data_IF_621487104006
#
_entry.id   IF_621487104006
#
_cell.length_a   1.000
_cell.length_b   1.000
_cell.length_c   1.000
_cell.angle_alpha   90.00
_cell.angle_beta   90.00
_cell.angle_gamma   90.00
#
_symmetry.space_group_name_H-M   'P 1'
#
loop_
_entity.id
_entity.type
_entity.pdbx_description
1 polymer ?
#
# COMPACT_ATOMS: atom_id res chain seq x y z
N UNK A 1 -14.41 -22.59 56.03
CA UNK A 1 -15.14 -21.54 56.96
C UNK A 1 -14.35 -20.54 57.88
N UNK A 2 -13.97 -19.25 57.76
CA UNK A 2 -14.58 -17.98 57.69
C UNK A 2 -14.49 -17.73 58.71
N UNK A 3 -13.71 -16.66 59.23
CA UNK A 3 -14.16 -15.14 59.62
C UNK A 3 -13.53 -15.51 60.83
N UNK A 4 -12.92 -14.20 62.04
CA UNK A 4 -12.64 -13.30 61.70
C UNK A 4 -12.03 -12.10 63.00
N UNK A 5 -11.52 -10.77 62.44
CA UNK A 5 -11.16 -9.79 63.07
C UNK A 5 -10.63 -8.98 64.23
N UNK A 6 -10.13 -7.86 64.06
CA UNK A 6 -9.51 -6.77 64.95
C UNK A 6 -8.01 -6.59 65.14
N UNK A 7 -7.63 -5.68 64.87
CA UNK A 7 -7.46 -4.56 64.34
C UNK A 7 -6.85 -3.36 65.34
N UNK A 8 -5.85 -2.06 64.88
CA UNK A 8 -5.31 -1.15 65.28
C UNK A 8 -4.66 -0.94 66.54
N UNK A 9 -3.48 -0.28 65.80
CA UNK A 9 -3.18 0.97 66.92
C UNK A 9 -2.08 0.99 68.12
N UNK A 10 -0.74 1.78 67.86
CA UNK A 10 -0.35 2.85 68.73
C UNK A 10 0.62 3.21 67.90
N UNK A 11 0.88 4.74 67.99
CA UNK A 11 1.49 5.76 67.68
C UNK A 11 3.05 6.13 68.37
N UNK A 12 4.45 6.47 67.96
CA UNK A 12 5.14 7.32 68.51
C UNK A 12 6.00 7.87 67.49
N UNK A 13 6.55 9.33 67.72
CA UNK A 13 6.94 9.86 66.84
C UNK A 13 8.96 9.67 66.83
N UNK A 14 9.40 10.16 66.24
CA UNK A 14 10.98 10.39 65.66
C UNK A 14 11.06 11.17 66.77
N UNK A 15 12.68 11.49 67.13
CA UNK A 15 13.61 12.53 66.52
C UNK A 15 14.97 12.52 65.75
N UNK A 16 15.65 13.39 64.65
CA UNK A 16 15.74 14.48 64.63
C UNK A 16 16.98 14.86 65.07
N UNK A 17 18.20 15.20 64.86
CA UNK A 17 18.95 16.20 65.03
C UNK A 17 20.29 16.17 63.74
N UNK A 18 20.32 16.96 62.77
CA UNK A 18 20.83 18.49 62.80
C UNK A 18 22.18 18.52 62.31
N UNK A 19 22.67 19.00 61.66
CA UNK A 19 23.64 20.54 61.26
C UNK A 19 23.50 20.53 59.80
N UNK A 20 22.51 22.13 59.74
CA UNK A 20 23.25 23.57 59.95
C UNK A 20 24.54 23.64 58.53
N UNK A 21 24.68 23.86 57.57
CA UNK A 21 23.60 25.33 56.62
C UNK A 21 24.54 26.87 57.64
N UNK A 22 24.55 27.60 56.47
CA UNK A 22 24.76 29.11 56.19
C UNK A 22 26.57 29.70 56.20
N UNK A 23 27.05 30.45 55.17
CA UNK A 23 25.80 31.37 54.04
C UNK A 23 26.93 32.53 53.35
N UNK A 24 26.52 33.04 52.01
CA UNK A 24 26.16 34.61 51.76
C UNK A 24 26.33 34.21 50.29
N UNK A 25 25.66 34.55 49.37
CA UNK A 25 24.98 35.57 48.92
C UNK A 25 25.78 36.89 47.85
N UNK A 26 25.86 36.77 46.54
CA UNK A 26 24.83 37.44 45.51
C UNK A 26 24.82 38.77 45.24
N UNK A 27 25.29 39.41 44.02
CA UNK A 27 24.91 40.60 44.03
C UNK A 27 24.77 41.00 42.25
N UNK A 28 23.29 41.12 41.26
CA UNK A 28 23.45 41.68 40.43
C UNK A 28 23.92 41.64 38.97
N UNK A 29 23.33 41.29 38.01
CA UNK A 29 22.32 41.78 36.74
C UNK A 29 23.20 42.45 35.68
N UNK A 30 22.45 42.59 34.26
CA UNK A 30 21.52 42.04 33.34
C UNK A 30 22.22 41.90 31.97
N UNK A 31 21.03 41.40 31.04
CA UNK A 31 21.23 41.32 29.70
C UNK A 31 22.10 40.36 28.93
N UNK A 32 21.61 39.56 27.96
CA UNK A 32 19.98 39.61 26.91
C UNK A 32 19.28 38.00 26.86
N UNK A 33 18.28 38.59 26.73
CA UNK A 33 17.27 37.38 25.93
C UNK A 33 17.28 37.71 24.62
N UNK A 34 17.32 36.31 24.18
CA UNK A 34 16.67 35.98 22.51
C UNK A 34 16.12 34.82 22.85
N UNK A 35 14.98 34.77 23.05
CA UNK A 35 13.58 33.96 22.70
C UNK A 35 13.50 33.62 21.28
N UNK A 36 13.47 32.57 20.34
CA UNK A 36 12.51 31.99 19.46
C UNK A 36 12.15 30.06 20.20
N UNK A 37 11.29 29.99 20.54
CA UNK A 37 10.52 28.53 20.63
C UNK A 37 10.38 28.52 18.99
N UNK A 38 10.99 27.06 18.78
CA UNK A 38 9.77 26.40 17.48
C UNK A 38 9.53 25.17 18.48
N UNK A 39 8.61 24.68 18.71
CA UNK A 39 7.84 23.37 19.12
C UNK A 39 8.58 22.23 18.81
N UNK A 40 8.28 21.29 19.88
CA UNK A 40 7.93 20.16 19.58
C UNK A 40 6.28 20.17 19.32
N UNK A 41 5.99 18.88 17.91
CA UNK A 41 4.78 18.26 17.96
C UNK A 41 5.15 16.96 16.71
N UNK A 42 5.10 15.78 16.72
CA UNK A 42 4.34 15.04 16.69
C UNK A 42 4.34 14.53 14.93
N UNK A 43 4.81 13.40 14.57
CA UNK A 43 4.29 12.40 13.61
C UNK A 43 2.78 12.58 13.51
N UNK A 44 2.68 13.55 12.40
CA UNK A 44 0.90 13.23 12.38
C UNK A 44 0.91 11.79 11.09
N UNK A 45 0.67 10.68 11.64
CA UNK A 45 -0.80 10.12 10.45
C UNK A 45 -1.08 11.14 9.70
N UNK A 46 -0.43 10.29 8.07
CA UNK A 46 -1.34 11.15 6.77
C UNK A 46 -2.94 10.99 7.27
N UNK A 47 -3.44 12.29 6.52
CA UNK A 47 -4.56 12.45 7.32
C UNK A 47 -5.46 11.03 6.44
N UNK A 48 -6.05 11.01 7.48
CA UNK A 48 -7.11 9.77 7.06
C UNK A 48 -7.95 10.16 5.97
N UNK A 49 -7.94 11.64 5.72
CA UNK A 49 -8.74 12.00 4.93
C UNK A 49 -8.71 11.81 3.04
N UNK A 50 -7.01 11.65 3.27
CA UNK A 50 -6.35 11.37 1.83
C UNK A 50 -7.03 9.99 1.73
N UNK A 51 -6.50 8.87 2.68
CA UNK A 51 -6.60 7.13 2.69
C UNK A 51 -8.21 7.10 2.16
N UNK A 52 -9.05 7.83 3.04
CA UNK A 52 -10.32 8.11 2.97
C UNK A 52 -11.02 8.25 1.30
N UNK A 53 -10.61 9.52 0.72
CA UNK A 53 -10.95 9.95 -0.23
C UNK A 53 -10.73 8.81 -1.53
N UNK A 54 -9.40 8.62 -1.56
CA UNK A 54 -8.68 7.12 -2.13
C UNK A 54 -10.01 5.58 -2.57
N UNK A 55 -10.21 5.21 -0.98
CA UNK A 55 -11.34 4.54 -0.49
C UNK A 55 -12.66 4.72 -0.89
N UNK A 56 -13.26 5.66 -0.53
CA UNK A 56 -14.58 5.96 -0.77
C UNK A 56 -15.02 6.16 -2.57
N UNK A 57 -14.47 5.64 -3.73
CA UNK A 57 -14.62 5.84 -4.63
C UNK A 57 -14.90 4.31 -5.11
N UNK A 58 -14.46 3.12 -4.44
CA UNK A 58 -15.13 2.03 -4.41
C UNK A 58 -15.76 1.52 -3.80
N UNK A 59 -17.36 2.09 -4.16
CA UNK A 59 -18.41 1.86 -3.97
C UNK A 59 -19.23 0.54 -5.11
N UNK A 60 -19.23 -0.75 -5.04
CA UNK A 60 -19.17 -1.36 -6.38
C UNK A 60 -21.04 -1.26 -6.67
N UNK A 61 -21.39 -0.08 -7.89
CA UNK A 61 -22.92 0.00 -8.09
C UNK A 61 -23.08 -1.27 -8.98
N UNK A 62 -23.99 -1.90 -8.44
CA UNK A 62 -24.33 -2.99 -9.07
C UNK A 62 -25.04 -3.28 -10.55
N UNK A 63 -25.01 -4.10 -10.98
CA UNK A 63 -26.35 -4.36 -12.19
C UNK A 63 -26.23 -3.05 -13.64
N UNK A 64 -26.09 -4.10 -14.70
CA UNK A 64 -26.39 -4.21 -15.88
C UNK A 64 -26.49 -5.36 -16.25
N UNK A 65 -27.57 -6.18 -16.87
CA UNK A 65 -27.46 -6.96 -17.61
C UNK A 65 -27.44 -6.84 -18.96
N UNK A 66 -26.79 -7.72 -20.22
CA UNK A 66 -26.80 -6.82 -21.39
C UNK A 66 -26.32 -7.71 -22.50
N UNK A 67 -27.17 -8.52 -23.47
CA UNK A 67 -27.17 -9.87 -24.21
C UNK A 67 -26.52 -9.06 -25.63
N UNK A 68 -26.03 -10.17 -26.22
CA UNK A 68 -25.78 -9.76 -28.04
C UNK A 68 -24.31 -9.67 -27.81
N UNK A 69 -23.38 -10.37 -28.91
CA UNK A 69 -23.90 -11.09 -29.82
C UNK A 69 -22.78 -11.19 -31.56
N UNK A 70 -22.03 -11.93 -31.72
CA UNK A 70 -21.66 -12.17 -33.16
C UNK A 70 -20.77 -11.54 -33.54
N UNK A 71 -19.37 -12.28 -34.07
CA UNK A 71 -18.67 -11.77 -35.00
C UNK A 71 -17.02 -11.92 -35.01
N UNK A 72 -16.85 -13.31 -36.11
CA UNK A 72 -15.54 -13.60 -36.06
C UNK A 72 -14.74 -12.58 -36.85
N UNK A 73 -13.00 -12.95 -37.08
CA UNK A 73 -11.87 -12.51 -38.02
C UNK A 73 -10.72 -13.15 -37.56
N UNK A 74 -10.20 -14.09 -37.79
CA UNK A 74 -9.04 -15.22 -38.10
C UNK A 74 -8.37 -14.10 -39.01
N UNK A 75 -6.84 -13.81 -37.83
CA UNK A 75 -5.86 -13.45 -38.50
C UNK A 75 -4.99 -13.77 -38.21
N UNK A 76 -4.41 -15.10 -38.91
CA UNK A 76 -2.47 -15.46 -38.56
C UNK A 76 -1.68 -14.04 -38.84
N UNK A 77 -0.95 -14.20 -37.86
CA UNK A 77 0.64 -13.22 -38.52
C UNK A 77 1.44 -14.14 -37.77
N UNK A 78 2.82 -14.96 -38.41
CA UNK A 78 3.76 -15.61 -38.49
C UNK A 78 4.94 -14.63 -38.57
N UNK A 79 5.97 -14.92 -37.13
CA UNK A 79 7.25 -14.60 -37.63
C UNK A 79 7.84 -13.35 -37.21
N UNK A 80 8.50 -13.44 -36.16
CA UNK A 80 9.95 -12.76 -36.13
C UNK A 80 10.27 -11.65 -36.27
N UNK A 81 10.09 -10.91 -34.96
CA UNK A 81 10.95 -9.44 -34.97
C UNK A 81 11.11 -9.61 -33.15
N UNK A 82 12.51 -9.92 -32.87
CA UNK A 82 13.20 -9.70 -31.73
C UNK A 82 12.69 -8.12 -31.29
N UNK A 83 11.93 -8.13 -30.27
CA UNK A 83 11.62 -6.59 -29.93
C UNK A 83 12.79 -5.81 -28.96
N UNK A 84 13.14 -5.27 -29.58
CA UNK A 84 14.43 -4.13 -29.49
C UNK A 84 13.69 -3.71 -28.35
N UNK A 85 13.69 -4.05 -26.95
CA UNK A 85 12.87 -2.93 -25.81
C UNK A 85 13.73 -1.60 -25.60
N UNK A 86 12.84 -0.44 -26.64
CA UNK A 86 13.35 0.70 -26.23
C UNK A 86 11.84 1.23 -26.13
N UNK A 87 11.95 1.59 -25.22
CA UNK A 87 10.20 2.27 -24.11
C UNK A 87 10.57 2.51 -23.27
N UNK A 88 10.34 3.17 -22.09
CA UNK A 88 10.05 3.53 -20.44
C UNK A 88 9.93 2.37 -19.92
N UNK A 89 10.60 1.66 -19.56
CA UNK A 89 10.52 -0.06 -18.63
C UNK A 89 10.14 -0.10 -17.60
N UNK A 90 8.70 -0.31 -17.37
CA UNK A 90 8.17 -0.65 -15.71
C UNK A 90 8.71 -1.46 -14.90
N UNK A 91 9.58 -1.33 -14.08
CA UNK A 91 10.28 -1.95 -13.49
C UNK A 91 9.48 -2.40 -11.96
N UNK A 92 9.83 -3.80 -11.55
CA UNK A 92 8.88 -4.37 -10.55
C UNK A 92 9.74 -4.15 -9.02
N UNK A 93 8.34 -3.73 -8.02
CA UNK A 93 8.67 -2.96 -6.99
C UNK A 93 7.87 -4.01 -5.88
N UNK A 94 8.62 -4.72 -5.27
CA UNK A 94 8.02 -5.66 -4.27
C UNK A 94 8.29 -5.23 -2.81
N UNK A 95 6.74 -5.35 -2.29
CA UNK A 95 6.75 -4.41 -0.69
C UNK A 95 7.90 -5.79 0.32
N UNK A 96 8.31 -4.62 1.09
CA UNK A 96 9.04 -5.66 2.44
C UNK A 96 8.14 -6.04 3.24
N UNK A 97 8.25 -6.90 4.05
CA UNK A 97 7.46 -7.66 5.28
C UNK A 97 7.15 -6.61 5.98
N UNK A 98 8.18 -5.64 6.70
CA UNK A 98 7.99 -5.05 7.38
C UNK A 98 7.33 -3.74 7.06
N UNK A 99 7.21 -3.10 5.88
CA UNK A 99 6.31 -1.81 4.83
C UNK A 99 4.93 -2.72 5.14
N UNK A 100 4.73 -3.65 5.42
CA UNK A 100 3.03 -4.00 5.00
C UNK A 100 2.80 -5.75 6.06
N UNK A 101 1.57 -6.00 6.05
CA UNK A 101 0.65 -6.76 6.57
C UNK A 101 0.19 -7.56 5.20
N UNK A 102 0.77 -7.09 4.15
CA UNK A 102 0.04 -7.44 2.40
C UNK A 102 0.62 -8.44 2.24
N UNK A 103 -0.19 -9.87 1.78
CA UNK A 103 0.43 -11.20 1.22
C UNK A 103 -0.62 -10.95 0.08
N UNK A 104 0.12 -12.10 -1.60
CA UNK A 104 -0.82 -12.69 -2.32
C UNK A 104 -1.48 -14.08 -1.64
N UNK A 105 -2.32 -14.59 -2.24
CA UNK A 105 -3.11 -16.14 -1.68
C UNK A 105 -2.17 -17.36 -1.39
N UNK A 106 -0.79 -16.76 -2.06
CA UNK A 106 0.07 -18.38 -1.86
C UNK A 106 1.17 -17.65 0.05
N UNK A 107 1.02 -16.34 0.37
CA UNK A 107 1.85 -16.10 1.01
C UNK A 107 2.55 -15.11 0.84
N UNK A 108 3.19 -15.09 -0.57
CA UNK A 108 4.21 -14.34 -0.93
C UNK A 108 4.12 -12.86 -0.97
N UNK A 109 5.10 -12.29 -1.40
CA UNK A 109 4.91 -10.68 -1.18
C UNK A 109 4.14 -10.13 -2.19
N UNK A 110 3.49 -9.29 -2.19
CA UNK A 110 2.40 -8.05 -2.97
C UNK A 110 3.84 -7.15 -3.30
N UNK A 111 3.18 -6.22 -4.55
CA UNK A 111 4.29 -5.29 -5.82
C UNK A 111 3.75 -4.19 -6.75
N UNK A 112 4.11 -3.88 -7.18
CA UNK A 112 3.80 -3.23 -8.27
C UNK A 112 4.66 -2.57 -9.33
N UNK A 113 4.52 -2.39 -10.30
CA UNK A 113 5.32 -1.97 -11.71
C UNK A 113 5.40 -0.61 -11.69
N UNK A 114 6.38 -0.12 -11.81
CA UNK A 114 6.32 1.25 -11.99
C UNK A 114 7.67 1.87 -12.91
N UNK A 115 7.06 2.88 -13.86
CA UNK A 115 7.48 3.64 -15.05
C UNK A 115 8.11 5.32 -14.39
N UNK A 116 8.74 5.50 -14.47
CA UNK A 116 9.25 6.52 -13.51
C UNK A 116 8.80 7.58 -14.84
N UNK A 117 8.55 8.98 -14.51
CA UNK A 117 7.68 10.05 -14.89
C UNK A 117 9.32 10.75 -15.23
N UNK A 118 9.23 12.43 -15.92
CA UNK A 118 9.88 12.93 -16.28
C UNK A 118 9.55 13.96 -16.77
N UNK A 119 10.50 15.37 -16.84
CA UNK A 119 10.10 16.90 -17.07
C UNK A 119 8.88 17.35 -16.21
N UNK A 120 7.90 17.72 -17.02
CA UNK A 120 6.47 18.20 -16.30
C UNK A 120 5.87 17.10 -15.92
N UNK A 121 6.24 15.96 -16.05
CA UNK A 121 5.07 14.87 -15.38
C UNK A 121 5.84 14.25 -14.52
N UNK A 122 7.23 14.63 -14.18
CA UNK A 122 7.59 13.54 -13.19
C UNK A 122 7.06 13.88 -11.32
N UNK A 123 5.91 14.54 -10.98
CA UNK A 123 5.16 14.83 -10.32
C UNK A 123 3.62 14.35 -10.35
N UNK A 124 3.66 14.36 -11.95
CA UNK A 124 1.88 13.03 -11.97
C UNK A 124 1.91 12.27 -12.18
N UNK A 125 1.08 11.48 -12.20
CA UNK A 125 1.29 9.89 -11.26
C UNK A 125 0.03 9.25 -12.11
N UNK A 126 -0.31 8.49 -12.77
CA UNK A 126 -1.23 7.37 -12.86
C UNK A 126 -1.25 5.90 -12.36
N UNK A 127 -2.21 5.36 -11.71
CA UNK A 127 -2.17 4.30 -11.07
C UNK A 127 -3.49 3.41 -11.24
N UNK A 128 -3.00 2.37 -11.80
CA UNK A 128 -3.70 1.41 -12.52
C UNK A 128 -4.22 0.47 -11.32
N UNK A 129 -4.83 -0.17 -10.85
CA UNK A 129 -5.59 -1.67 -9.99
C UNK A 129 -5.26 -2.84 -11.38
N UNK A 130 -4.58 -3.55 -10.98
CA UNK A 130 -4.45 -4.72 -12.12
C UNK A 130 -6.37 -5.59 -11.86
N UNK A 131 -6.96 -6.16 -12.52
CA UNK A 131 -7.89 -6.90 -12.74
C UNK A 131 -7.79 -8.40 -12.92
N UNK A 132 -9.05 -8.82 -13.18
CA UNK A 132 -8.53 -10.56 -13.26
C UNK A 132 -9.56 -11.50 -12.71
N UNK A 133 -10.40 -10.49 -12.26
CA UNK A 133 -11.82 -11.50 -11.55
C UNK A 133 -11.18 -12.04 -9.95
N UNK A 134 -12.19 -12.76 -9.64
CA UNK A 134 -12.82 -13.52 -8.05
C UNK A 134 -12.44 -15.03 -7.72
N UNK A 135 -11.85 -15.44 -6.90
CA UNK A 135 -12.58 -16.48 -6.32
C UNK A 135 -13.14 -16.35 -5.12
N UNK A 136 -14.17 -17.65 -5.13
CA UNK A 136 -15.68 -17.49 -4.00
C UNK A 136 -15.53 -18.63 -3.21
N UNK A 137 -14.40 -19.33 -3.53
CA UNK A 137 -14.40 -21.00 -2.48
C UNK A 137 -12.73 -20.99 -2.37
N UNK A 138 -12.63 -21.73 -0.94
CA UNK A 138 -11.16 -22.04 -0.82
C UNK A 138 -10.68 -22.66 -1.68
N UNK A 139 -11.27 -23.48 -2.59
CA UNK A 139 -10.65 -24.59 -3.18
C UNK A 139 -10.14 -23.72 -4.99
N UNK A 140 -11.12 -22.79 -5.32
CA UNK A 140 -10.68 -22.35 -6.04
C UNK A 140 -9.78 -20.94 -5.95
N UNK A 141 -9.71 -20.42 -4.52
CA UNK A 141 -8.48 -20.01 -4.42
C UNK A 141 -6.82 -20.84 -4.27
N UNK A 142 -7.64 -21.69 -3.62
CA UNK A 142 -6.13 -22.61 -2.98
C UNK A 142 -5.57 -22.71 -5.12
N UNK A 143 -6.31 -23.32 -5.98
CA UNK A 143 -6.30 -23.27 -7.26
C UNK A 143 -5.65 -21.77 -7.85
N UNK A 144 -6.34 -20.62 -7.76
CA UNK A 144 -5.37 -19.49 -7.92
C UNK A 144 -4.28 -19.07 -7.51
N UNK A 145 -4.05 -19.37 -5.97
CA UNK A 145 -3.00 -19.07 -5.58
C UNK A 145 -1.46 -19.84 -6.35
N UNK A 146 -1.97 -21.10 -7.59
CA UNK A 146 -0.41 -21.61 -8.14
C UNK A 146 -0.32 -20.29 -9.37
N UNK A 147 -0.90 -19.20 -9.67
CA UNK A 147 -1.10 -18.76 -11.15
C UNK A 147 -0.43 -17.10 -10.53
N UNK A 148 -0.18 -16.40 -11.58
CA UNK A 148 0.42 -14.87 -11.21
C UNK A 148 -1.14 -13.85 -10.99
N UNK A 149 -2.28 -14.61 -10.55
CA UNK A 149 -2.99 -13.86 -10.13
C UNK A 149 -3.74 -13.84 -8.58
N UNK A 150 -2.71 -14.94 -8.15
CA UNK A 150 -2.51 -15.56 -6.82
C UNK A 150 -1.09 -15.66 -5.81
N UNK A 151 0.14 -15.77 -6.78
CA UNK A 151 1.17 -15.80 -6.11
C UNK A 151 2.44 -14.10 -6.79
N UNK A 152 2.65 -14.49 -6.39
CA UNK A 152 3.82 -13.18 -6.82
C UNK A 152 5.47 -13.62 -7.17
N UNK A 153 5.51 -14.81 -7.05
CA UNK A 153 7.14 -15.94 -6.89
C UNK A 153 7.40 -15.81 -8.32
N UNK A 154 6.73 -15.32 -9.89
CA UNK A 154 6.93 -15.63 -11.08
C UNK A 154 6.67 -14.36 -11.88
N UNK A 155 6.66 -13.24 -11.09
CA UNK A 155 6.36 -12.06 -11.51
C UNK A 155 7.64 -11.62 -12.19
N UNK A 156 8.14 -11.51 -13.72
CA UNK A 156 8.83 -10.18 -14.04
C UNK A 156 9.14 -9.34 -13.39
N UNK A 157 10.88 -9.12 -13.59
CA UNK A 157 11.72 -7.81 -12.72
C UNK A 157 11.13 -6.49 -13.97
N UNK A 158 10.45 -6.82 -14.58
CA UNK A 158 10.13 -5.97 -16.17
C UNK A 158 8.33 -6.58 -16.29
N UNK A 159 7.47 -5.07 -16.68
CA UNK A 159 6.21 -5.77 -16.84
C UNK A 159 6.47 -5.92 -18.18
N UNK A 160 5.85 -6.82 -18.58
CA UNK A 160 4.94 -7.45 -19.97
C UNK A 160 3.95 -6.77 -20.10
N UNK A 161 3.00 -5.73 -19.25
CA UNK A 161 2.30 -5.31 -19.84
C UNK A 161 2.81 -4.15 -20.63
N UNK A 162 2.23 -3.81 -22.12
CA UNK A 162 2.23 -2.83 -22.52
C UNK A 162 1.07 -2.16 -22.34
N UNK A 163 1.94 -0.69 -21.89
CA UNK A 163 0.59 0.37 -21.21
C UNK A 163 0.86 0.93 -22.44
N UNK A 164 -0.56 0.70 -23.64
CA UNK A 164 -1.27 1.39 -24.19
C UNK A 164 -2.21 2.82 -23.64
N UNK A 165 -3.15 3.22 -24.69
CA UNK A 165 -3.89 4.47 -24.85
C UNK A 165 -3.17 5.58 -23.63
N UNK A 166 -4.06 5.70 -22.37
CA UNK A 166 -3.69 7.26 -22.05
C UNK A 166 -2.37 6.74 -20.98
N UNK A 167 -1.97 5.29 -20.85
CA UNK A 167 -0.80 5.05 -20.35
C UNK A 167 0.23 4.81 -20.99
N UNK A 168 0.27 5.32 -22.11
CA UNK A 168 1.21 5.22 -23.73
C UNK A 168 2.28 5.70 -22.88
N UNK A 169 3.71 5.87 -23.38
CA UNK A 169 5.20 7.10 -22.89
C UNK A 169 4.92 7.48 -24.49
N UNK A 170 4.42 6.82 -25.86
CA UNK A 170 4.41 7.34 -27.34
C UNK A 170 3.74 8.85 -26.81
N UNK A 171 4.12 10.00 -26.77
CA UNK A 171 3.57 11.70 -26.70
C UNK A 171 2.45 11.42 -28.52
N UNK A 172 2.63 10.60 -29.45
CA UNK A 172 1.97 10.44 -30.82
C UNK A 172 0.52 10.06 -30.24
N UNK A 173 0.74 8.84 -29.38
CA UNK A 173 -0.85 8.34 -28.86
C UNK A 173 -1.64 9.24 -26.97
N UNK A 174 -0.16 9.24 -26.62
CA UNK A 174 -0.70 9.90 -25.29
C UNK A 174 -0.29 11.28 -25.01
N UNK A 175 -0.55 12.65 -25.93
CA UNK A 175 0.20 13.77 -25.60
C UNK A 175 -0.45 14.04 -24.54
N UNK A 176 -1.21 13.91 -23.24
CA UNK A 176 -1.67 14.70 -22.38
C UNK A 176 -0.90 14.08 -21.33
N UNK A 177 -0.44 12.79 -21.30
CA UNK A 177 0.31 11.94 -20.27
C UNK A 177 1.61 11.01 -20.27
N UNK A 178 1.91 10.88 -21.49
CA UNK A 178 2.88 10.09 -21.90
C UNK A 178 4.48 10.24 -20.58
N UNK A 179 4.54 11.41 -20.46
CA UNK A 179 5.90 11.53 -19.32
C UNK A 179 5.29 11.43 -17.76
N UNK A 180 4.35 10.94 -17.61
CA UNK A 180 3.74 10.78 -16.35
C UNK A 180 4.86 9.61 -15.42
N UNK A 181 4.34 9.46 -14.23
CA UNK A 181 4.63 8.24 -13.68
C UNK A 181 3.26 7.09 -13.66
N UNK A 182 3.61 6.43 -14.42
CA UNK A 182 2.54 5.34 -14.33
C UNK A 182 3.00 4.10 -13.46
N UNK A 183 1.56 3.76 -12.69
CA UNK A 183 1.87 2.47 -11.52
C UNK A 183 0.84 1.49 -12.13
N UNK A 184 1.19 0.18 -12.07
CA UNK A 184 0.17 -0.94 -11.87
C UNK A 184 0.49 -1.46 -11.11
N UNK A 185 -0.46 -1.57 -10.02
CA UNK A 185 -0.32 -2.08 -8.55
C UNK A 185 -0.89 -3.83 -8.96
N UNK A 186 0.06 -4.69 -8.60
CA UNK A 186 -0.69 -6.06 -9.35
C UNK A 186 -1.33 -6.62 -8.37
N UNK A 187 -2.01 -7.57 -9.38
CA UNK A 187 -3.35 -8.37 -7.82
C UNK A 187 -2.62 -9.66 -8.01
N UNK A 188 -3.17 -9.89 -6.61
CA UNK A 188 -2.53 -11.32 -6.07
C UNK A 188 -3.60 -12.09 -4.72
N UNK A 189 -4.43 -11.27 -4.92
CA UNK A 189 -5.32 -11.53 -3.23
C UNK A 189 -7.09 -12.45 -3.36
N UNK A 190 -7.35 -12.37 -4.89
CA UNK A 190 -8.45 -13.10 -5.64
C UNK A 190 -10.57 -12.75 -5.07
N UNK A 191 -9.98 -11.38 -4.17
CA UNK A 191 -10.96 -10.13 -3.68
C UNK A 191 -11.02 -8.99 -3.87
N UNK A 192 -10.43 -8.56 -4.85
CA UNK A 192 -10.22 -7.31 -5.99
C UNK A 192 -9.69 -6.21 -5.03
N UNK A 193 -8.75 -6.49 -4.30
CA UNK A 193 -8.08 -5.46 -3.40
C UNK A 193 -9.14 -5.02 -1.93
N UNK A 194 -10.24 -5.57 -1.89
CA UNK A 194 -11.17 -5.74 -0.56
C UNK A 194 -10.99 -6.68 0.40
N UNK A 195 -10.16 -7.63 0.42
CA UNK A 195 -9.92 -8.00 1.57
C UNK A 195 -9.36 -7.97 2.81
N UNK A 196 -9.91 -7.73 4.04
CA UNK A 196 -9.32 -6.82 4.86
C UNK A 196 -9.27 -8.18 6.38
N UNK A 197 -9.67 -9.26 6.43
CA UNK A 197 -10.45 -9.60 7.69
C UNK A 197 -9.17 -10.46 8.14
N UNK A 198 -8.07 -10.29 7.46
CA UNK A 198 -6.91 -11.06 8.07
C UNK A 198 -6.47 -12.48 8.18
N UNK A 199 -7.87 -13.15 7.41
CA UNK A 199 -8.34 -14.49 8.11
C UNK A 199 -7.48 -15.39 7.15
N UNK A 200 -6.35 -16.46 8.11
CA UNK A 200 -5.57 -16.95 6.94
C UNK A 200 -6.18 -18.36 7.37
N UNK A 201 -6.93 -18.83 6.37
CA UNK A 201 -7.58 -20.17 5.78
C UNK A 201 -6.63 -21.33 5.40
N UNK A 202 -6.57 -22.37 6.43
CA UNK A 202 -6.18 -23.49 5.88
C UNK A 202 -7.25 -24.47 5.17
N UNK A 203 -6.63 -24.56 3.64
CA UNK A 203 -7.51 -25.85 3.25
C UNK A 203 -7.26 -26.61 3.35
N UNK A 204 -8.58 -27.63 3.91
CA UNK A 204 -8.67 -29.07 4.62
C UNK A 204 -7.60 -30.16 3.20
N UNK A 205 -8.12 -29.15 1.84
CA UNK A 205 -7.43 -29.93 0.63
C UNK A 205 -6.17 -30.31 0.29
N UNK A 206 -5.52 -28.84 0.64
CA UNK A 206 -4.14 -28.93 0.04
C UNK A 206 -3.11 -28.64 1.32
N UNK A 207 -3.58 -28.51 2.91
CA UNK A 207 -2.93 -28.04 4.04
C UNK A 207 -2.31 -26.53 3.77
N UNK A 208 -2.54 -26.10 2.87
CA UNK A 208 -1.68 -24.68 2.61
C UNK A 208 -2.51 -23.69 3.41
N UNK A 209 -2.14 -22.75 3.34
CA UNK A 209 -2.95 -21.40 4.10
C UNK A 209 -2.87 -20.43 2.82
N UNK A 210 -4.01 -19.83 3.65
CA UNK A 210 -4.06 -19.08 1.91
C UNK A 210 -4.48 -17.34 3.06
N UNK A 211 -3.79 -16.54 1.98
CA UNK A 211 -4.21 -15.11 3.15
C UNK A 211 -5.17 -14.63 1.48
N UNK A 212 -6.17 -14.01 2.47
CA UNK A 212 -7.33 -13.14 2.20
C UNK A 212 -6.80 -11.42 2.16
N UNK A 213 -5.73 -10.78 2.02
CA UNK A 213 -5.35 -9.22 2.53
C UNK A 213 -5.17 -8.34 1.39
N UNK A 214 -6.13 -8.24 0.31
CA UNK A 214 -6.58 -7.48 -0.57
C UNK A 214 -6.33 -5.95 -0.12
N UNK A 215 -6.90 -5.92 1.18
CA UNK A 215 -6.98 -4.40 1.84
C UNK A 215 -5.49 -4.03 2.07
N UNK A 216 -4.55 -5.10 2.64
CA UNK A 216 -3.37 -4.49 3.02
C UNK A 216 -2.42 -4.92 1.68
N UNK A 217 -2.58 -5.35 1.17
CA UNK A 217 -1.90 -5.19 -0.56
C UNK A 217 -1.74 -3.93 -1.54
N UNK A 218 -3.49 -3.00 -1.51
CA UNK A 218 -3.12 -1.97 -1.54
C UNK A 218 -2.87 -0.81 -0.69
N UNK A 219 -2.91 -0.60 0.22
CA UNK A 219 -2.93 0.07 1.74
C UNK A 219 -0.88 0.12 1.67
N UNK A 220 -0.34 -1.56 1.31
CA UNK A 220 1.06 -1.29 1.10
C UNK A 220 1.75 -0.80 0.64
N UNK A 221 1.08 -0.86 -0.95
CA UNK A 221 1.44 -0.31 -2.36
C UNK A 221 1.60 1.42 -2.02
N UNK A 222 0.18 1.64 -1.59
CA UNK A 222 0.02 3.29 -1.17
C UNK A 222 1.06 3.94 -0.55
N UNK A 223 1.46 3.41 0.09
CA UNK A 223 1.96 3.41 1.78
C UNK A 223 3.17 3.74 1.30
N UNK A 224 4.11 2.95 0.40
CA UNK A 224 5.02 2.85 -0.34
C UNK A 224 5.73 3.37 -1.45
N UNK A 225 4.38 4.19 -2.46
CA UNK A 225 4.50 5.30 -3.10
C UNK A 225 4.79 6.42 -2.30
N UNK A 226 3.95 6.66 -1.44
CA UNK A 226 3.60 7.74 -0.34
C UNK A 226 5.04 7.74 0.16
N UNK A 227 6.10 7.00 0.80
CA UNK A 227 6.80 7.09 1.57
C UNK A 227 8.08 7.24 1.17
N UNK A 228 8.12 6.43 -0.18
CA UNK A 228 9.53 6.03 -1.46
C UNK A 228 9.76 6.80 -2.20
N UNK A 229 8.72 6.68 -2.87
CA UNK A 229 8.34 7.31 -4.53
C UNK A 229 8.16 8.71 -5.10
N UNK A 230 7.89 9.53 -3.90
CA UNK A 230 7.72 11.01 -3.78
C UNK A 230 5.96 11.31 -4.32
N UNK A 231 5.26 10.28 -4.35
CA UNK A 231 3.48 10.38 -4.63
C UNK A 231 2.75 11.65 -3.61
N UNK A 232 3.40 11.61 -2.60
CA UNK A 232 3.46 12.80 -1.48
C UNK A 232 3.51 13.93 -1.64
N UNK A 233 4.53 14.49 -2.63
CA UNK A 233 4.84 15.43 -3.32
C UNK A 233 3.88 15.86 -4.76
N UNK A 234 3.12 14.85 -5.21
CA UNK A 234 2.15 14.77 -6.33
C UNK A 234 1.45 15.98 -6.87
N UNK A 235 1.16 16.17 -7.66
CA UNK A 235 0.16 17.68 -8.19
C UNK A 235 -1.34 17.02 -9.02
N UNK A 236 -0.94 15.70 -9.46
CA UNK A 236 -1.87 15.32 -9.85
C UNK A 236 -1.88 13.86 -10.45
N UNK A 237 -2.85 13.17 -9.61
CA UNK A 237 -3.14 11.67 -9.40
C UNK A 237 -4.61 11.22 -10.59
N UNK A 238 -4.58 10.67 -11.46
CA UNK A 238 -5.09 9.59 -12.07
C UNK A 238 -5.44 8.03 -11.35
N UNK A 239 -6.77 7.70 -11.01
CA UNK A 239 -6.63 6.25 -10.91
C UNK A 239 -7.60 5.77 -11.36
N UNK A 240 -7.06 4.54 -12.15
CA UNK A 240 -7.97 3.15 -13.30
C UNK A 240 -7.72 1.97 -12.51
N UNK A 241 -8.40 1.26 -13.59
CA UNK A 241 -8.43 -0.25 -13.34
C UNK A 241 -7.82 -0.86 -14.76
N UNK A 242 -7.22 -1.94 -14.99
CA UNK A 242 -7.24 -2.82 -16.44
C UNK A 242 -7.15 -4.23 -16.36
N UNK A 243 -8.44 -4.07 -17.06
CA UNK A 243 -8.58 -5.61 -17.03
C UNK A 243 -7.30 -6.40 -17.54
N UNK A 244 -7.19 -7.67 -17.09
CA UNK A 244 -6.01 -8.67 -17.17
C UNK A 244 -7.18 -10.02 -17.84
N UNK A 245 -7.07 -9.80 -19.46
CA UNK A 245 -7.82 -11.05 -20.33
C UNK A 245 -7.17 -11.87 -19.71
N UNK A 246 -8.25 -13.55 -19.53
CA UNK A 246 -8.01 -14.49 -18.70
C UNK A 246 -7.89 -15.26 -20.33
#
# INVERSE_FOLDING_TARGET
>A
MARSHHESSRVRRCPYRKASLLSLALILAPFALSLVLASASVNPALPRSLLASALENFKPRGDLSGSGGGGGSSSKSGAGAASVIDGPVARLHMLSKDQTRGRCLDGSMPGYYLREGYGTGANKWILFLEGGGWCFSPRQCANRAKTDLGSSINWPSVSDVHFGGVASADAGINPGFYNWNVVLVKYCDGSSFTGGSGRKNKTEETGKTLYYRGHWNLNGVLQDLLETKNLNHGQEVLVGDVARGQ
#
